data_IF_477348942541
#
_entry.id   IF_477348942541
#
_cell.length_a   1.000
_cell.length_b   1.000
_cell.length_c   1.000
_cell.angle_alpha   90.00
_cell.angle_beta   90.00
_cell.angle_gamma   90.00
#
_symmetry.space_group_name_H-M   'P 1'
#
loop_
_entity.id
_entity.type
_entity.pdbx_description
1 polymer ?
#
# COMPACT_ATOMS: atom_id res chain seq x y z
N UNK A 1 -27.36 11.37 -1.70
CA UNK A 1 -25.64 11.36 -0.73
C UNK A 1 -25.08 13.05 -1.15
N UNK A 2 -25.10 13.31 -0.08
CA UNK A 2 -24.13 14.84 -0.30
C UNK A 2 -22.82 14.42 -0.98
N UNK A 3 -22.19 15.22 -2.29
CA UNK A 3 -21.16 15.03 -2.72
C UNK A 3 -19.43 15.58 -1.45
N UNK A 4 -18.42 15.07 -1.40
CA UNK A 4 -17.36 15.13 -0.48
C UNK A 4 -16.36 15.23 -1.44
N UNK A 5 -15.77 16.25 -0.97
CA UNK A 5 -14.35 16.64 -1.88
C UNK A 5 -13.67 15.64 -1.72
N UNK A 6 -12.98 14.76 -0.60
CA UNK A 6 -12.36 13.86 -0.68
C UNK A 6 -12.81 12.41 -1.02
N UNK A 7 -13.95 11.83 -1.65
CA UNK A 7 -15.00 10.83 -1.77
C UNK A 7 -13.85 10.03 -2.86
N UNK A 8 -13.96 8.97 -2.95
CA UNK A 8 -13.23 8.46 -3.54
C UNK A 8 -14.14 6.60 -4.13
N UNK A 9 -13.58 6.55 -5.37
CA UNK A 9 -14.14 5.24 -5.88
C UNK A 9 -13.52 4.33 -5.69
N UNK A 10 -14.61 3.08 -5.16
CA UNK A 10 -13.61 1.44 -4.71
C UNK A 10 -12.22 0.99 -5.80
N UNK A 11 -12.74 1.14 -6.88
CA UNK A 11 -11.92 0.78 -8.21
C UNK A 11 -10.41 1.56 -7.90
N UNK A 12 -10.04 2.58 -7.57
CA UNK A 12 -9.27 3.07 -7.53
C UNK A 12 -8.42 3.01 -6.08
N UNK A 13 -8.88 2.20 -5.16
CA UNK A 13 -8.17 1.86 -3.97
C UNK A 13 -6.96 1.66 -3.68
N UNK A 14 -6.64 0.47 -4.70
CA UNK A 14 -5.64 -0.21 -4.57
C UNK A 14 -4.04 1.01 -5.28
N UNK A 15 -4.94 1.75 -5.91
CA UNK A 15 -3.85 2.47 -6.63
C UNK A 15 -3.73 4.05 -5.77
N UNK A 16 -4.32 4.07 -4.48
CA UNK A 16 -4.26 5.17 -3.76
C UNK A 16 -4.20 6.68 -4.18
N UNK A 17 -5.52 6.66 -5.59
CA UNK A 17 -6.17 8.00 -6.22
C UNK A 17 -6.29 9.09 -5.56
N UNK A 18 -7.35 8.67 -4.76
CA UNK A 18 -7.87 10.08 -3.55
C UNK A 18 -7.76 9.79 -2.23
N UNK A 19 -6.42 9.70 -1.97
CA UNK A 19 -6.28 9.71 -0.09
C UNK A 19 -7.36 10.72 0.59
N UNK A 20 -7.99 10.34 1.90
CA UNK A 20 -8.73 11.40 2.83
C UNK A 20 -7.32 12.24 3.43
N UNK A 21 -7.14 13.62 3.42
CA UNK A 21 -7.16 14.42 4.28
C UNK A 21 -7.99 14.69 5.40
N UNK A 22 -7.52 14.65 6.71
CA UNK A 22 -8.30 14.42 7.90
C UNK A 22 -7.61 15.90 8.84
N UNK A 23 -6.74 16.40 8.58
CA UNK A 23 -6.16 17.85 8.78
C UNK A 23 -5.21 18.02 7.22
N UNK A 24 -5.12 19.38 7.14
CA UNK A 24 -4.13 20.24 6.04
C UNK A 24 -4.18 21.43 6.52
N UNK A 25 -3.43 21.98 7.07
CA UNK A 25 -3.25 23.58 6.99
C UNK A 25 -1.78 24.37 6.90
N UNK A 26 -1.42 25.82 6.23
CA UNK A 26 -0.30 26.78 5.58
C UNK A 26 -0.67 27.32 6.36
N UNK A 27 -0.96 27.99 7.01
CA UNK A 27 -1.22 28.66 8.05
C UNK A 27 -0.29 30.26 8.37
N UNK A 28 0.16 31.25 8.41
CA UNK A 28 1.26 31.65 8.23
C UNK A 28 1.50 31.98 10.13
N UNK A 29 0.70 31.40 10.96
CA UNK A 29 0.09 31.20 12.01
C UNK A 29 1.32 29.68 12.67
N UNK A 30 1.28 28.90 11.82
CA UNK A 30 2.40 27.81 12.19
C UNK A 30 3.88 27.92 12.07
N UNK A 31 4.42 28.08 13.00
CA UNK A 31 6.19 28.17 13.16
C UNK A 31 6.65 26.64 13.69
N UNK A 32 8.18 26.53 13.42
CA UNK A 32 8.81 25.43 13.94
C UNK A 32 9.76 24.38 12.43
N UNK A 33 9.03 25.13 11.47
CA UNK A 33 9.48 24.68 10.13
C UNK A 33 10.77 25.84 9.86
N UNK A 34 11.93 24.77 8.85
CA UNK A 34 13.21 25.73 8.74
C UNK A 34 12.79 26.95 7.74
N UNK A 35 12.21 26.36 6.37
CA UNK A 35 11.76 27.85 5.48
C UNK A 35 11.13 29.15 6.06
N UNK A 36 10.07 29.07 7.28
CA UNK A 36 9.12 29.73 7.42
C UNK A 36 8.01 29.85 6.57
N UNK A 37 8.00 29.11 5.73
CA UNK A 37 6.73 28.64 5.31
C UNK A 37 6.09 27.02 5.69
N UNK A 38 5.39 26.98 6.62
CA UNK A 38 5.38 25.37 6.78
C UNK A 38 3.86 25.23 6.62
N UNK A 39 3.49 23.26 6.79
CA UNK A 39 2.31 22.89 6.58
C UNK A 39 2.12 21.86 7.48
N UNK A 40 1.26 21.21 7.66
CA UNK A 40 0.81 20.25 8.88
C UNK A 40 -0.39 19.52 7.69
N UNK A 41 -0.18 18.02 7.93
CA UNK A 41 -1.07 17.49 6.92
C UNK A 41 -1.13 15.90 7.99
N UNK A 42 -2.56 15.57 8.39
CA UNK A 42 -3.26 14.20 8.43
C UNK A 42 -3.75 13.45 7.18
N UNK A 43 -3.00 12.58 6.79
CA UNK A 43 -3.31 12.18 5.76
C UNK A 43 -3.83 10.29 5.94
N UNK A 44 -4.84 10.05 5.53
CA UNK A 44 -4.91 8.82 5.34
C UNK A 44 -4.86 8.15 3.89
N UNK A 45 -3.35 8.22 3.69
CA UNK A 45 -2.84 7.44 2.62
C UNK A 45 -2.12 6.21 2.92
N UNK A 46 -1.96 5.39 2.19
CA UNK A 46 -1.51 4.07 2.67
C UNK A 46 0.43 4.47 2.05
N UNK A 47 0.84 3.42 2.40
CA UNK A 47 2.43 3.58 1.61
C UNK A 47 1.98 3.08 0.37
N UNK A 48 2.80 4.35 -0.58
CA UNK A 48 2.70 4.17 -1.93
C UNK A 48 3.02 2.51 -2.32
N UNK A 49 4.28 2.47 -2.30
CA UNK A 49 5.48 1.80 -3.05
C UNK A 49 4.41 0.02 -2.21
N UNK A 50 4.22 -0.19 -0.94
CA UNK A 50 3.46 -1.32 -0.62
C UNK A 50 2.55 -1.52 -1.54
N UNK A 51 0.86 -0.49 -2.05
CA UNK A 51 -0.10 -0.80 -2.42
C UNK A 51 0.43 -1.11 -3.58
N UNK A 52 1.07 -0.24 -4.71
CA UNK A 52 0.62 -0.32 -6.10
C UNK A 52 2.00 -2.13 -6.04
N UNK A 53 3.18 -2.32 -5.39
CA UNK A 53 3.57 -3.69 -5.28
C UNK A 53 2.08 -4.81 -5.46
N UNK A 54 1.52 -4.38 -4.31
CA UNK A 54 0.39 -5.13 -4.07
C UNK A 54 -0.80 -5.41 -5.01
N UNK A 55 -0.98 -5.10 -5.58
CA UNK A 55 -1.59 -4.85 -6.96
C UNK A 55 -0.55 -5.94 -7.71
N UNK A 56 0.36 -6.11 -8.08
CA UNK A 56 0.75 -7.28 -8.44
C UNK A 56 0.67 -8.70 -7.86
N UNK A 57 1.47 -8.20 -6.41
CA UNK A 57 1.18 -9.29 -5.78
C UNK A 57 -0.31 -10.01 -5.16
N UNK A 58 -1.25 -9.41 -5.00
CA UNK A 58 -2.72 -9.54 -5.27
C UNK A 58 -3.37 -10.54 -6.53
N UNK A 59 -2.68 -10.14 -7.96
CA UNK A 59 -2.91 -10.69 -8.85
C UNK A 59 -1.69 -12.23 -9.27
N UNK A 60 -0.52 -12.05 -8.50
CA UNK A 60 -0.07 -13.73 -8.10
C UNK A 60 -0.68 -14.35 -7.30
N UNK A 61 -1.21 -14.25 -5.56
CA UNK A 61 -2.23 -14.53 -5.02
C UNK A 61 -3.37 -15.27 -6.02
N UNK A 62 -3.96 -14.59 -6.65
CA UNK A 62 -5.44 -15.24 -7.88
C UNK A 62 -4.82 -16.36 -8.18
N UNK A 63 -3.73 -15.76 -9.06
CA UNK A 63 -3.29 -17.09 -10.20
C UNK A 63 -2.95 -18.35 -9.91
N UNK A 64 -2.15 -18.57 -8.40
CA UNK A 64 -1.83 -19.36 -7.70
C UNK A 64 -2.82 -20.02 -7.02
N UNK A 65 -3.59 -19.28 -6.46
CA UNK A 65 -4.75 -19.91 -5.65
C UNK A 65 -5.56 -20.90 -6.60
N UNK A 66 -5.90 -19.87 -8.22
CA UNK A 66 -6.82 -20.68 -9.45
C UNK A 66 -5.98 -22.02 -9.98
N UNK A 67 -4.87 -21.77 -9.85
CA UNK A 67 -3.96 -22.84 -11.21
C UNK A 67 -3.52 -23.83 -10.44
N UNK A 68 -2.83 -23.59 -9.44
CA UNK A 68 -1.91 -24.66 -8.63
C UNK A 68 -3.20 -24.77 -6.41
N UNK A 69 -3.86 -24.63 -6.46
CA UNK A 69 -5.16 -24.46 -5.46
C UNK A 69 -4.18 -24.23 -3.90
N UNK A 70 -3.24 -23.56 -4.22
CA UNK A 70 -2.67 -23.06 -2.71
C UNK A 70 -3.12 -22.91 -1.67
N UNK A 71 -3.74 -23.35 -0.68
CA UNK A 71 -4.63 -22.91 0.07
C UNK A 71 -4.43 -21.66 1.04
N UNK A 72 -2.90 -21.45 1.41
CA UNK A 72 -2.23 -19.74 2.13
C UNK A 72 -2.46 -18.76 0.98
N UNK A 73 -2.41 -18.83 -0.20
CA UNK A 73 -2.63 -18.11 -1.60
C UNK A 73 -4.10 -17.66 -0.99
N UNK A 74 -5.36 -18.51 -1.37
CA UNK A 74 -6.72 -18.73 -1.08
C UNK A 74 -6.89 -18.17 0.36
N UNK A 75 -6.56 -18.01 1.18
CA UNK A 75 -6.79 -17.81 2.47
C UNK A 75 -6.64 -16.18 2.33
N UNK A 76 -5.05 -15.72 1.67
CA UNK A 76 -5.15 -13.99 1.32
C UNK A 76 -6.07 -13.88 0.91
N UNK A 77 -6.42 -14.34 -0.35
CA UNK A 77 -7.28 -14.20 -1.50
C UNK A 77 -8.72 -13.97 -0.99
N UNK A 78 -8.97 -14.71 -0.25
CA UNK A 78 -10.27 -14.46 0.85
C UNK A 78 -10.84 -13.50 1.75
N UNK A 79 -9.85 -13.42 2.17
CA UNK A 79 -10.04 -12.35 3.11
C UNK A 79 -9.50 -10.84 2.97
N UNK A 80 -8.90 -10.78 1.32
CA UNK A 80 -9.12 -9.57 0.43
C UNK A 80 -10.45 -9.26 -0.01
N UNK A 81 -10.64 -10.29 -0.57
CA UNK A 81 -12.43 -10.46 -1.57
C UNK A 81 -13.61 -10.14 -0.50
N UNK A 82 -13.31 -11.25 0.55
CA UNK A 82 -14.59 -10.92 1.81
C UNK A 82 -14.46 -9.29 2.14
N UNK A 83 -13.28 -8.63 2.59
CA UNK A 83 -13.55 -7.06 2.61
C UNK A 83 -13.78 -6.54 1.62
N UNK A 84 -12.86 -6.23 0.60
CA UNK A 84 -13.00 -5.26 -0.65
C UNK A 84 -14.33 -5.66 -1.43
N UNK A 85 -14.58 -6.84 -1.85
CA UNK A 85 -15.75 -6.73 -2.85
C UNK A 85 -17.09 -5.98 -2.43
N UNK A 86 -17.59 -6.10 -0.94
CA UNK A 86 -18.97 -5.51 -0.50
C UNK A 86 -18.84 -3.36 -1.06
N UNK A 87 -17.76 -3.21 -1.07
CA UNK A 87 -17.80 -1.87 -1.21
C UNK A 87 -17.37 -1.69 -2.76
N UNK A 88 -17.62 -2.74 -3.75
CA UNK A 88 -18.16 -2.35 -5.19
C UNK A 88 -19.58 -2.13 -5.26
N UNK A 89 -20.37 -2.80 -4.32
CA UNK A 89 -21.90 -2.45 -4.20
C UNK A 89 -21.97 -1.22 -4.20
N UNK A 90 -21.05 -0.69 -3.15
CA UNK A 90 -21.56 0.86 -2.45
C UNK A 90 -20.94 2.48 -3.10
N UNK A 91 -20.59 1.83 -4.41
CA UNK A 91 -19.65 2.94 -5.47
C UNK A 91 -20.39 4.20 -5.77
N UNK A 92 -21.60 3.88 -5.88
CA UNK A 92 -22.69 5.20 -6.07
C UNK A 92 -22.74 6.22 -4.55
N UNK A 93 -22.00 5.81 -3.50
CA UNK A 93 -22.12 6.25 -2.47
C UNK A 93 -21.17 7.17 -2.09
N UNK A 94 -21.09 8.11 -1.16
CA UNK A 94 -20.20 8.88 -0.48
C UNK A 94 -19.13 8.08 0.43
N UNK A 95 -18.15 7.60 -0.35
CA UNK A 95 -17.12 6.67 0.65
C UNK A 95 -15.42 7.27 0.60
N UNK A 96 -15.01 6.86 1.24
CA UNK A 96 -13.27 7.37 1.32
C UNK A 96 -12.26 5.94 1.49
N UNK A 97 -11.42 6.34 1.15
CA UNK A 97 -9.69 5.21 1.10
C UNK A 97 -9.62 5.03 2.46
N UNK A 98 -9.81 5.55 3.55
CA UNK A 98 -9.47 5.07 4.65
C UNK A 98 -10.16 3.81 5.13
N UNK A 99 -11.21 3.38 4.57
CA UNK A 99 -11.59 2.48 4.69
C UNK A 99 -11.16 1.26 4.26
N UNK A 100 -9.80 1.00 3.24
CA UNK A 100 -8.78 -0.08 2.74
C UNK A 100 -8.18 -0.37 4.08
N UNK A 101 -8.24 0.59 5.16
CA UNK A 101 -7.66 -0.52 6.31
C UNK A 101 -8.24 -1.68 6.85
N UNK A 102 -9.54 -2.14 6.58
CA UNK A 102 -10.00 -2.96 7.09
C UNK A 102 -8.94 -4.42 5.65
N UNK A 103 -8.75 -4.24 4.86
CA UNK A 103 -8.13 -5.08 4.17
C UNK A 103 -6.70 -4.62 3.37
N UNK A 104 -6.29 -4.04 4.46
CA UNK A 104 -4.53 -3.46 3.84
C UNK A 104 -3.91 -4.52 4.57
N UNK A 105 -4.40 -5.70 5.50
CA UNK A 105 -3.59 -6.73 6.15
C UNK A 105 -3.40 -7.42 5.02
N UNK A 106 -4.62 -7.91 4.27
CA UNK A 106 -4.01 -9.09 3.60
C UNK A 106 -3.48 -8.22 2.14
N UNK A 107 -3.16 -7.09 1.61
CA UNK A 107 -2.54 -6.84 0.51
C UNK A 107 -0.83 -6.82 1.34
N UNK A 108 -0.76 -6.76 2.46
CA UNK A 108 0.09 -6.42 2.98
C UNK A 108 1.06 -8.21 3.41
N UNK A 109 -0.09 -9.32 3.31
CA UNK A 109 0.43 -10.49 3.75
C UNK A 109 0.69 -11.26 1.81
N UNK A 110 -0.06 -10.84 1.12
CA UNK A 110 0.11 -10.82 -0.46
C UNK A 110 1.44 -10.26 -0.94
N UNK A 111 2.27 -9.33 -0.70
CA UNK A 111 3.36 -8.74 -0.80
C UNK A 111 4.88 -9.56 -0.06
N UNK A 112 4.45 -9.82 1.61
CA UNK A 112 5.51 -10.65 2.11
C UNK A 112 5.33 -12.03 1.69
N UNK A 113 4.21 -12.60 1.04
CA UNK A 113 4.06 -14.15 0.28
C UNK A 113 4.90 -13.85 -0.72
N UNK A 114 5.06 -13.10 -1.70
CA UNK A 114 5.06 -12.80 -2.61
C UNK A 114 7.09 -12.87 -2.83
N UNK A 115 7.28 -11.48 -1.70
CA UNK A 115 8.92 -11.70 -1.52
C UNK A 115 9.25 -12.72 -1.02
N UNK A 116 8.44 -13.64 0.10
CA UNK A 116 8.90 -15.02 0.78
C UNK A 116 9.09 -16.29 -0.83
N UNK A 117 8.28 -16.06 -2.12
CA UNK A 117 8.67 -16.48 -2.97
C UNK A 117 9.64 -16.37 -3.74
N UNK A 118 10.33 -14.96 -4.26
CA UNK A 118 11.04 -14.29 -4.38
C UNK A 118 12.29 -14.92 -3.40
N UNK A 119 12.75 -14.98 -2.26
CA UNK A 119 13.77 -15.35 -1.54
C UNK A 119 13.84 -16.79 -1.37
N UNK A 120 12.82 -17.41 -2.30
CA UNK A 120 12.88 -19.04 -1.89
C UNK A 120 12.42 -19.58 -0.79
N UNK A 121 11.92 -18.82 0.04
CA UNK A 121 11.44 -19.05 1.90
C UNK A 121 10.08 -20.42 1.15
N UNK A 122 9.65 -19.77 0.41
CA UNK A 122 7.88 -20.69 0.59
C UNK A 122 8.23 -21.27 -1.22
N UNK A 123 7.36 -22.26 -1.24
CA UNK A 123 7.33 -22.89 -3.08
C UNK A 123 5.27 -22.49 -3.38
N UNK A 124 5.03 -22.59 -4.66
CA UNK A 124 3.96 -22.11 -5.26
C UNK A 124 3.32 -23.58 -4.66
N UNK A 125 3.92 -24.96 -4.84
CA UNK A 125 3.11 -25.86 -4.18
C UNK A 125 2.65 -26.22 -3.08
N UNK A 126 3.31 -25.16 -2.37
CA UNK A 126 3.18 -25.49 -0.73
C UNK A 126 3.76 -26.27 0.22
N UNK A 127 4.44 -27.54 -0.91
CA UNK A 127 5.74 -28.48 -0.01
C UNK A 127 7.11 -27.30 0.20
N UNK A 128 7.89 -27.95 0.88
CA UNK A 128 9.15 -27.57 1.13
C UNK A 128 10.09 -28.34 -0.11
N UNK A 129 10.84 -27.26 -0.59
CA UNK A 129 11.48 -27.05 -1.67
C UNK A 129 12.11 -28.70 -1.76
N UNK A 130 12.44 -29.46 -2.79
CA UNK A 130 12.59 -30.73 -2.47
C UNK A 130 14.13 -30.61 -2.83
N UNK A 131 14.79 -29.93 -3.49
CA UNK A 131 16.19 -29.45 -4.17
C UNK A 131 16.46 -27.81 -3.58
N UNK A 132 17.86 -27.61 -3.13
CA UNK A 132 18.06 -26.25 -3.38
C UNK A 132 18.09 -25.75 -4.84
N UNK A 133 17.70 -24.44 -4.86
CA UNK A 133 17.60 -23.73 -6.07
C UNK A 133 19.03 -23.59 -7.03
N UNK A 134 18.92 -23.46 -8.13
CA UNK A 134 20.60 -23.25 -8.25
C UNK A 134 20.92 -21.46 -7.80
N UNK A 135 21.96 -21.31 -6.98
CA UNK A 135 23.03 -20.18 -6.36
C UNK A 135 22.78 -19.10 -6.98
N UNK A 136 22.52 -19.42 -8.25
CA UNK A 136 22.70 -17.81 -9.08
C UNK A 136 21.22 -17.22 -8.96
N UNK A 137 20.21 -17.70 -9.24
CA UNK A 137 18.86 -17.64 -9.21
C UNK A 137 18.35 -17.26 -7.57
N UNK A 138 18.76 -17.77 -6.80
CA UNK A 138 18.73 -17.88 -5.33
C UNK A 138 19.07 -16.27 -4.96
N UNK A 139 20.41 -16.46 -5.29
CA UNK A 139 20.87 -15.07 -5.03
C UNK A 139 19.86 -13.69 -5.35
N UNK A 140 19.71 -13.63 -7.50
CA UNK A 140 19.02 -12.63 -7.83
C UNK A 140 17.62 -12.60 -6.99
N UNK A 141 17.01 -13.43 -6.84
CA UNK A 141 15.84 -13.47 -5.87
C UNK A 141 15.99 -12.88 -4.63
N UNK A 142 16.79 -13.28 -3.77
CA UNK A 142 16.76 -12.61 -2.63
C UNK A 142 17.17 -11.60 -2.41
N UNK A 143 17.88 -10.89 -3.68
CA UNK A 143 18.29 -9.22 -3.52
C UNK A 143 17.28 -8.46 -3.86
N UNK A 144 16.45 -8.79 -4.83
CA UNK A 144 14.87 -8.33 -5.39
C UNK A 144 13.84 -8.34 -4.19
N UNK A 145 13.87 -9.40 -3.67
CA UNK A 145 13.39 -9.43 -2.52
C UNK A 145 13.79 -8.45 -1.37
N UNK A 146 14.71 -8.32 -0.74
CA UNK A 146 15.86 -7.31 0.06
C UNK A 146 15.55 -6.10 -0.52
N UNK A 147 15.68 -5.60 -1.70
CA UNK A 147 15.23 -4.30 -2.51
C UNK A 147 13.89 -3.94 -2.42
N UNK A 148 12.85 -4.69 -2.13
CA UNK A 148 11.43 -4.02 -2.18
C UNK A 148 11.20 -4.11 -1.01
N UNK A 149 11.68 -4.98 0.08
CA UNK A 149 11.42 -4.23 1.47
C UNK A 149 12.11 -3.22 1.67
N UNK A 150 13.32 -3.43 1.36
CA UNK A 150 13.87 -1.23 1.45
C UNK A 150 13.37 -0.62 1.10
N UNK A 151 12.56 -0.85 -0.04
CA UNK A 151 11.60 0.00 -0.98
C UNK A 151 10.31 0.70 -0.21
N UNK A 152 10.04 -0.46 0.31
CA UNK A 152 8.53 -0.16 1.41
C UNK A 152 8.98 0.88 2.77
N UNK A 153 9.97 0.06 3.32
CA UNK A 153 10.65 0.59 4.43
C UNK A 153 10.52 2.04 4.75
N UNK A 154 12.07 2.30 3.56
CA UNK A 154 11.98 3.53 2.69
C UNK A 154 11.01 4.47 2.74
N UNK A 155 9.88 4.11 2.01
CA UNK A 155 8.92 4.79 1.75
C UNK A 155 8.15 5.15 2.80
N UNK A 156 7.80 4.33 3.87
CA UNK A 156 6.82 4.61 5.38
C UNK A 156 7.85 5.55 5.70
N UNK A 157 9.53 5.65 6.13
CA UNK A 157 10.02 6.42 6.56
C UNK A 157 9.81 8.09 6.01
N UNK A 158 10.25 7.93 4.58
CA UNK A 158 9.59 9.21 3.61
C UNK A 158 8.16 9.81 4.17
N UNK A 159 7.34 8.99 4.27
CA UNK A 159 5.66 9.33 4.48
C UNK A 159 5.49 9.68 5.85
N UNK A 160 6.03 9.28 6.52
CA UNK A 160 5.67 9.59 8.45
C UNK A 160 5.71 10.59 8.92
N UNK A 161 6.54 11.77 8.62
CA UNK A 161 5.72 13.07 9.22
C UNK A 161 4.36 13.46 8.74
N UNK A 162 3.79 12.95 7.49
CA UNK A 162 2.55 13.49 7.14
C UNK A 162 1.70 12.69 7.86
N UNK A 163 1.77 11.12 7.92
CA UNK A 163 0.96 10.31 8.80
C UNK A 163 0.90 10.97 10.61
N UNK A 164 2.01 10.97 10.51
CA UNK A 164 1.99 11.18 12.19
C UNK A 164 1.29 13.44 12.58
N UNK A 165 1.02 13.82 11.41
CA UNK A 165 0.75 15.56 11.37
C UNK A 165 1.85 16.25 12.01
N UNK A 166 2.91 16.07 11.55
CA UNK A 166 4.24 16.60 12.26
C UNK A 166 4.53 18.17 11.53
N UNK A 167 4.44 19.37 11.86
CA UNK A 167 4.76 20.40 10.72
C UNK A 167 6.40 20.76 10.18
N UNK A 168 5.61 20.47 8.90
CA UNK A 168 6.37 20.65 7.95
C UNK A 168 7.18 21.56 7.10
N UNK A 169 8.30 22.22 6.43
CA UNK A 169 8.07 22.76 5.13
C UNK A 169 7.41 22.56 4.20
N UNK A 170 6.36 23.90 3.62
CA UNK A 170 5.47 23.52 2.33
C UNK A 170 5.97 22.70 1.38
N UNK A 171 7.55 23.41 0.69
CA UNK A 171 8.40 22.06 -0.14
C UNK A 171 7.85 20.96 -0.23
N UNK A 172 8.51 20.29 1.44
CA UNK A 172 8.62 18.85 1.63
C UNK A 172 7.20 18.20 1.78
N UNK A 173 6.79 18.73 2.18
CA UNK A 173 4.96 18.64 2.12
C UNK A 173 4.33 18.48 0.66
N UNK A 174 4.87 19.56 0.05
CA UNK A 174 4.58 19.45 -1.66
C UNK A 174 4.89 18.05 -2.55
N UNK A 175 6.70 17.59 -2.24
CA UNK A 175 7.09 16.93 -2.70
C UNK A 175 6.47 15.06 -1.94
N UNK A 176 5.67 15.30 -1.13
CA UNK A 176 5.26 13.96 -0.93
C UNK A 176 3.63 14.01 -1.98
N UNK A 177 3.24 14.79 -2.48
CA UNK A 177 2.48 14.97 -3.49
C UNK A 177 2.23 14.19 -4.61
N UNK A 178 2.83 13.00 -5.22
CA UNK A 178 2.88 12.26 -5.73
C UNK A 178 2.04 12.13 -6.97
N UNK A 179 0.82 12.50 -6.52
CA UNK A 179 -0.34 12.12 -7.91
C UNK A 179 -1.49 13.58 -7.29
N UNK A 180 -1.51 14.53 -8.79
CA UNK A 180 -2.11 15.39 -8.82
C UNK A 180 -3.74 15.93 -8.15
N UNK A 181 -4.04 14.53 -8.10
CA UNK A 181 -5.45 14.16 -7.17
C UNK A 181 -4.62 14.18 -5.65
N UNK A 182 -4.15 14.14 -4.90
CA UNK A 182 -3.93 14.42 -3.74
C UNK A 182 -3.78 15.17 -2.71
N UNK A 183 -3.71 16.47 -3.31
CA UNK A 183 -3.88 17.78 -3.22
C UNK A 183 -5.11 18.20 -3.34
#
# INVERSE_FOLDING_TARGET
TTPHTYQSNPYTWLAQVRPTSFHWSNDASITGCASGKCATNVVALGNPVLWWIGIGALLLVLIVTLRYRNWRSGVILAGYLALYVPWLAYAHRTIFTFYTVAFVPFVALGVAWMVALLADAVTISGAAPSSPPPLRSATAGRLLAAALTIAILACAFYFMPLWRGDVVDYEFWRAHMWLPTWI
#
